data_IF_436521354809
#
_entry.id   IF_436521354809
#
_cell.length_a   1.000
_cell.length_b   1.000
_cell.length_c   1.000
_cell.angle_alpha   90.00
_cell.angle_beta   90.00
_cell.angle_gamma   90.00
#
_symmetry.space_group_name_H-M   'P 1'
#
loop_
_entity.id
_entity.type
_entity.pdbx_description
1 polymer ?
#
# COMPACT_ATOMS: atom_id res chain seq x y z
N UNK A 1 46.95 -19.68 6.37
CA UNK A 1 46.73 -18.70 5.32
C UNK A 1 45.92 -18.95 4.96
N UNK A 2 44.85 -17.27 5.20
CA UNK A 2 43.64 -17.34 3.70
C UNK A 2 44.02 -16.92 2.78
N UNK A 3 43.13 -16.84 1.48
CA UNK A 3 43.60 -15.70 0.01
C UNK A 3 42.66 -16.77 -0.74
N UNK A 4 40.71 -16.47 -1.05
CA UNK A 4 40.94 -14.70 -0.65
C UNK A 4 40.43 -14.11 -2.53
N UNK A 5 39.55 -15.37 -2.84
CA UNK A 5 38.77 -14.84 -4.39
C UNK A 5 37.98 -13.64 -4.42
N UNK A 6 38.35 -12.58 -5.02
CA UNK A 6 37.42 -11.44 -5.46
C UNK A 6 37.04 -11.57 -6.62
N UNK A 7 35.80 -11.93 -6.83
CA UNK A 7 35.13 -11.56 -8.12
C UNK A 7 35.78 -9.99 -8.93
N UNK A 8 35.49 -9.98 -10.39
CA UNK A 8 35.80 -8.23 -10.73
C UNK A 8 34.62 -7.87 -10.91
N UNK A 9 33.92 -7.18 -10.64
CA UNK A 9 32.52 -6.23 -11.57
C UNK A 9 33.20 -5.50 -12.51
N UNK A 10 32.43 -6.24 -13.45
CA UNK A 10 32.62 -5.62 -14.82
C UNK A 10 31.51 -4.47 -14.96
N UNK A 11 32.18 -3.26 -15.17
CA UNK A 11 31.50 -1.89 -15.59
C UNK A 11 31.43 -1.84 -17.29
N UNK A 12 29.92 -1.79 -17.69
CA UNK A 12 29.51 -1.18 -18.66
C UNK A 12 29.86 0.01 -18.57
N UNK A 13 30.55 0.34 -20.32
CA UNK A 13 30.95 2.00 -20.53
C UNK A 13 29.11 2.46 -21.10
N UNK A 14 29.09 4.01 -20.79
CA UNK A 14 28.35 4.39 -20.95
C UNK A 14 28.30 5.34 -22.59
N UNK A 15 26.90 4.68 -23.37
CA UNK A 15 27.17 5.29 -24.96
C UNK A 15 27.38 6.89 -24.67
N UNK A 16 28.02 7.75 -25.84
CA UNK A 16 27.55 8.76 -25.63
C UNK A 16 26.31 9.62 -26.49
N UNK A 17 25.85 10.51 -26.01
CA UNK A 17 24.38 11.06 -26.32
C UNK A 17 24.58 11.61 -27.88
N UNK A 18 24.16 10.62 -28.68
CA UNK A 18 24.13 11.70 -29.88
C UNK A 18 22.70 12.44 -29.90
N UNK A 19 23.13 14.77 -30.30
CA UNK A 19 22.86 15.02 -31.00
C UNK A 19 22.04 15.15 -32.28
N UNK A 20 20.90 14.66 -32.20
CA UNK A 20 20.11 14.51 -33.05
C UNK A 20 18.95 15.49 -33.18
N UNK A 21 18.62 16.67 -33.61
CA UNK A 21 17.57 17.64 -34.49
C UNK A 21 16.72 16.99 -34.85
N UNK A 22 15.77 16.23 -34.82
CA UNK A 22 14.59 16.22 -35.68
C UNK A 22 13.95 17.27 -36.12
N UNK A 23 13.55 17.90 -36.95
CA UNK A 23 13.05 19.01 -37.19
C UNK A 23 11.54 19.16 -37.18
N UNK A 24 11.01 18.13 -37.15
CA UNK A 24 9.65 17.96 -37.21
C UNK A 24 8.49 17.65 -36.63
N UNK A 25 9.05 17.58 -35.24
CA UNK A 25 7.85 17.47 -34.21
C UNK A 25 7.16 18.35 -33.58
N UNK A 26 5.70 18.67 -33.87
CA UNK A 26 5.27 19.69 -33.48
C UNK A 26 5.05 19.44 -32.31
N UNK A 27 5.79 19.95 -31.39
CA UNK A 27 5.58 19.84 -29.81
C UNK A 27 7.34 20.61 -29.11
N UNK A 28 6.91 21.81 -29.48
CA UNK A 28 7.57 23.08 -28.65
C UNK A 28 7.96 22.82 -27.24
N UNK A 29 8.87 22.67 -26.96
CA UNK A 29 9.38 22.28 -25.40
C UNK A 29 8.08 23.90 -24.53
N UNK A 30 7.43 23.70 -23.06
CA UNK A 30 7.01 24.77 -22.94
C UNK A 30 8.33 25.47 -22.42
N UNK A 31 7.84 27.26 -23.34
CA UNK A 31 9.07 28.06 -22.89
C UNK A 31 9.37 27.97 -21.60
N UNK A 32 10.48 27.65 -21.12
CA UNK A 32 10.79 27.71 -19.71
C UNK A 32 10.93 28.40 -19.36
N UNK A 33 10.03 29.22 -18.32
CA UNK A 33 9.60 29.91 -17.86
C UNK A 33 10.43 30.06 -16.73
N UNK A 34 11.83 31.18 -16.98
CA UNK A 34 12.81 31.11 -16.08
C UNK A 34 13.01 32.45 -14.93
N UNK A 35 11.67 32.33 -15.04
CA UNK A 35 11.89 32.86 -13.39
C UNK A 35 12.43 32.42 -12.13
N UNK A 36 13.52 32.67 -11.36
CA UNK A 36 13.78 32.87 -10.14
C UNK A 36 12.36 31.78 -9.19
N UNK A 37 12.94 31.18 -8.59
CA UNK A 37 12.46 30.49 -7.41
C UNK A 37 12.38 31.69 -6.71
N UNK A 38 11.15 32.40 -5.57
CA UNK A 38 10.73 33.17 -4.84
C UNK A 38 11.62 32.89 -3.60
N UNK A 39 11.95 33.20 -2.69
CA UNK A 39 12.58 33.51 -1.20
C UNK A 39 11.63 32.37 -0.25
N UNK A 40 12.05 30.99 -0.22
CA UNK A 40 10.80 29.90 0.46
C UNK A 40 10.82 30.88 1.80
N UNK A 41 9.36 30.75 2.14
CA UNK A 41 8.60 31.37 3.39
C UNK A 41 9.04 30.17 4.49
N UNK A 42 9.37 30.53 5.81
CA UNK A 42 9.68 30.27 6.82
C UNK A 42 8.42 29.08 6.98
N UNK A 43 8.05 27.62 7.47
CA UNK A 43 7.49 26.83 8.07
C UNK A 43 6.73 27.71 9.28
N UNK A 44 5.44 28.30 9.34
CA UNK A 44 4.43 28.53 10.45
C UNK A 44 4.78 27.95 11.51
N UNK A 45 4.83 28.48 12.73
CA UNK A 45 5.71 27.77 13.86
C UNK A 45 4.49 27.24 14.77
N UNK A 46 4.43 25.99 15.57
CA UNK A 46 3.26 25.19 15.67
C UNK A 46 2.29 24.48 14.78
N UNK A 47 1.73 23.56 15.41
CA UNK A 47 0.59 22.73 14.99
C UNK A 47 -0.67 23.29 15.94
N UNK A 48 -1.84 23.84 14.39
CA UNK A 48 -3.18 23.62 14.99
C UNK A 48 -3.79 22.95 15.64
N UNK A 49 -4.40 23.54 16.57
CA UNK A 49 -5.24 22.31 17.58
C UNK A 49 -5.81 21.14 16.72
N UNK A 50 -5.77 19.90 17.26
CA UNK A 50 -6.24 18.79 16.38
C UNK A 50 -7.37 18.75 17.44
N UNK A 51 -8.73 18.72 16.54
CA UNK A 51 -10.12 17.91 16.72
C UNK A 51 -9.75 16.85 17.93
N UNK A 52 -10.68 16.54 18.70
CA UNK A 52 -10.99 15.26 19.31
C UNK A 52 -11.39 14.25 18.20
N UNK A 53 -11.29 12.65 18.49
CA UNK A 53 -11.79 11.94 17.90
C UNK A 53 -12.85 11.63 17.94
N UNK A 54 -14.08 11.77 17.15
CA UNK A 54 -15.49 11.64 16.96
C UNK A 54 -15.93 10.13 16.58
N UNK A 55 -16.02 9.50 17.67
CA UNK A 55 -17.18 8.21 17.39
C UNK A 55 -17.89 8.05 15.69
N UNK A 56 -18.82 8.85 15.69
CA UNK A 56 -18.98 8.77 14.74
C UNK A 56 -18.50 8.86 13.12
N UNK A 57 -17.09 8.90 13.73
CA UNK A 57 -16.29 9.20 12.03
C UNK A 57 -16.24 7.19 11.42
N UNK A 58 -16.83 6.63 12.62
CA UNK A 58 -16.65 4.97 12.47
C UNK A 58 -17.70 4.08 12.29
N UNK A 59 -17.77 3.03 11.60
CA UNK A 59 -19.06 2.57 11.38
C UNK A 59 -19.56 2.41 12.94
N UNK A 60 -20.93 2.67 12.82
CA UNK A 60 -21.82 2.42 13.92
C UNK A 60 -21.78 0.88 15.02
N UNK A 61 -21.23 -0.16 13.82
CA UNK A 61 -21.07 -1.59 14.20
C UNK A 61 -19.74 -2.12 15.29
N UNK A 62 -18.55 -0.63 14.44
CA UNK A 62 -17.65 -0.97 15.12
C UNK A 62 -16.94 -0.05 16.39
N UNK A 63 -17.87 1.15 16.49
CA UNK A 63 -17.62 2.04 17.53
C UNK A 63 -17.52 1.99 19.00
N UNK A 64 -18.55 0.51 19.31
CA UNK A 64 -18.69 0.79 20.71
C UNK A 64 -17.30 0.06 21.03
N UNK A 65 -16.60 -0.80 20.12
CA UNK A 65 -15.67 -2.35 19.99
C UNK A 65 -14.18 -1.16 20.28
N UNK A 66 -14.45 -0.05 19.66
CA UNK A 66 -13.15 0.51 18.98
C UNK A 66 -13.27 1.58 20.67
N UNK A 67 -14.26 2.12 21.25
CA UNK A 67 -14.14 2.58 22.56
C UNK A 67 -13.46 1.59 23.53
N UNK A 68 -14.20 0.48 24.00
CA UNK A 68 -13.82 -0.51 24.57
C UNK A 68 -12.30 -0.31 24.94
N UNK A 69 -11.78 -1.01 23.83
CA UNK A 69 -10.49 -1.38 23.52
C UNK A 69 -9.33 -0.12 23.86
N UNK A 70 -9.61 1.27 23.21
CA UNK A 70 -9.53 2.54 23.78
C UNK A 70 -8.75 2.78 24.98
N UNK A 71 -10.40 2.47 25.76
CA UNK A 71 -10.06 2.60 27.20
C UNK A 71 -9.07 1.39 28.13
N UNK A 72 -9.59 -0.01 27.50
CA UNK A 72 -8.49 -0.44 28.30
C UNK A 72 -7.39 -0.28 27.25
N UNK A 73 -6.27 -0.50 26.30
CA UNK A 73 -5.01 -0.06 25.97
C UNK A 73 -4.78 1.19 26.86
N UNK A 74 -5.73 2.60 26.85
CA UNK A 74 -5.26 3.38 27.50
C UNK A 74 -5.16 4.37 26.91
N UNK A 75 -5.33 5.15 25.43
CA UNK A 75 -4.79 4.82 24.25
C UNK A 75 -6.11 5.90 23.38
N UNK A 76 -5.15 6.60 22.61
CA UNK A 76 -6.15 7.39 21.12
C UNK A 76 -7.12 6.72 20.96
N UNK A 77 -8.26 6.62 20.58
CA UNK A 77 -9.10 5.89 20.02
C UNK A 77 -8.87 5.94 18.42
N UNK A 78 -8.53 6.97 17.99
CA UNK A 78 -7.74 7.12 16.60
C UNK A 78 -7.44 6.13 15.96
N UNK A 79 -6.32 5.24 16.84
CA UNK A 79 -5.31 4.17 16.71
C UNK A 79 -5.91 3.23 16.40
N UNK A 80 -7.15 2.47 17.56
CA UNK A 80 -7.85 1.29 17.21
C UNK A 80 -8.72 1.83 15.92
N UNK A 81 -9.47 2.83 15.92
CA UNK A 81 -10.36 2.77 14.67
C UNK A 81 -9.87 3.03 13.73
N UNK A 82 -8.13 3.48 12.68
CA UNK A 82 -7.69 3.36 11.88
C UNK A 82 -7.03 1.72 11.59
N UNK A 83 -6.82 1.01 12.58
CA UNK A 83 -6.62 -0.37 12.35
C UNK A 83 -7.68 -1.10 12.41
N UNK A 84 -9.14 -0.98 13.12
CA UNK A 84 -10.20 -1.24 12.36
C UNK A 84 -10.87 -1.37 10.90
N UNK A 85 -10.68 -0.38 10.51
CA UNK A 85 -11.74 0.35 9.20
C UNK A 85 -10.26 -0.31 8.03
N UNK A 86 -8.88 -0.40 8.35
CA UNK A 86 -8.11 -0.76 7.36
C UNK A 86 -8.33 -2.27 7.27
N UNK A 87 -8.47 -2.77 8.60
CA UNK A 87 -8.59 -4.67 8.31
C UNK A 87 -10.17 -5.13 7.54
N UNK A 88 -11.11 -4.17 7.76
CA UNK A 88 -12.45 -4.54 7.08
C UNK A 88 -12.07 -4.29 5.66
N UNK A 89 -11.21 -2.91 5.27
CA UNK A 89 -11.23 -2.63 4.30
C UNK A 89 -9.91 -3.59 3.10
N UNK A 90 -9.43 -4.23 3.77
CA UNK A 90 -8.26 -5.76 3.57
C UNK A 90 -9.26 -6.55 3.00
N UNK A 91 -9.94 -7.10 3.52
CA UNK A 91 -11.28 -8.28 3.79
C UNK A 91 -11.88 -7.86 2.83
N UNK A 92 -12.46 -6.80 2.44
CA UNK A 92 -13.05 -6.18 1.91
C UNK A 92 -12.84 -6.32 0.11
N UNK A 93 -11.96 -5.97 0.11
CA UNK A 93 -10.76 -6.04 -0.45
C UNK A 93 -11.45 -5.11 -2.50
N UNK A 94 -11.74 -5.75 -3.23
CA UNK A 94 -11.86 -5.34 -4.77
C UNK A 94 -13.67 -6.00 -4.71
N UNK A 95 -13.73 -6.45 -3.43
CA UNK A 95 -15.15 -7.08 -3.49
C UNK A 95 -16.46 -6.17 -4.01
N UNK A 96 -16.08 -4.49 -3.92
CA UNK A 96 -16.76 -3.51 -3.81
C UNK A 96 -17.07 -2.42 -4.40
N UNK A 97 -17.85 -2.17 -5.56
CA UNK A 97 -17.24 -0.76 -5.77
C UNK A 97 -18.28 0.33 -5.71
N UNK A 98 -17.61 1.67 -5.86
CA UNK A 98 -18.80 2.88 -5.30
C UNK A 98 -18.85 3.53 -6.27
N UNK A 99 -19.67 4.53 -6.58
CA UNK A 99 -19.74 5.95 -7.60
C UNK A 99 -19.70 7.18 -6.63
N UNK A 100 -18.59 7.81 -6.07
CA UNK A 100 -18.74 8.79 -5.56
C UNK A 100 -19.42 9.92 -5.69
N UNK A 101 -19.74 10.28 -6.85
CA UNK A 101 -20.55 11.01 -7.46
C UNK A 101 -21.87 10.79 -7.91
N UNK A 102 -23.07 11.86 -7.47
CA UNK A 102 -24.27 10.84 -7.94
C UNK A 102 -24.81 10.89 -9.03
N UNK A 103 -24.27 11.75 -9.83
CA UNK A 103 -24.90 12.23 -11.24
C UNK A 103 -23.38 11.71 -12.23
N UNK A 104 -22.29 10.79 -11.89
CA UNK A 104 -22.04 10.37 -12.69
C UNK A 104 -21.48 8.83 -13.15
N UNK A 105 -21.07 8.70 -13.92
CA UNK A 105 -20.84 7.46 -14.17
C UNK A 105 -19.25 6.55 -13.41
N UNK A 106 -18.37 7.76 -12.39
CA UNK A 106 -16.96 7.25 -12.24
C UNK A 106 -17.54 6.16 -11.17
N UNK A 107 -16.69 4.84 -11.73
CA UNK A 107 -16.80 4.36 -10.58
C UNK A 107 -15.23 3.63 -9.94
N UNK A 108 -15.34 3.54 -8.76
CA UNK A 108 -13.81 3.15 -7.83
C UNK A 108 -13.79 2.02 -6.98
N UNK A 109 -12.66 1.32 -7.32
CA UNK A 109 -12.63 0.17 -6.38
C UNK A 109 -11.66 0.93 -5.04
N UNK A 110 -12.80 1.06 -4.09
CA UNK A 110 -12.32 1.90 -2.92
C UNK A 110 -10.88 0.32 -1.91
N UNK A 111 -9.62 1.42 -2.08
CA UNK A 111 -8.44 0.77 -1.28
C UNK A 111 -7.89 1.47 -0.46
N UNK A 112 -8.61 1.13 0.96
CA UNK A 112 -8.36 1.94 2.36
C UNK A 112 -6.72 1.40 2.60
N UNK A 113 -5.31 2.72 2.74
CA UNK A 113 -4.65 2.42 3.46
C UNK A 113 -4.69 3.07 4.85
N UNK A 114 -4.02 2.74 5.80
CA UNK A 114 -4.05 3.39 7.01
C UNK A 114 -2.29 3.02 7.89
N UNK A 115 -2.16 4.23 8.64
CA UNK A 115 -0.87 4.18 9.68
C UNK A 115 -1.14 4.96 10.69
N UNK A 116 -0.69 4.43 12.04
CA UNK A 116 -1.04 5.06 13.53
C UNK A 116 0.28 5.91 13.45
N UNK A 117 0.69 7.13 13.55
CA UNK A 117 1.11 8.03 13.96
C UNK A 117 1.19 8.67 15.39
N UNK A 118 2.34 8.13 16.23
CA UNK A 118 2.05 8.96 17.41
C UNK A 118 3.56 9.13 18.28
N UNK A 119 3.69 9.98 19.31
CA UNK A 119 5.14 9.09 19.97
C UNK A 119 5.26 8.06 20.42
N UNK A 120 6.24 7.43 20.96
CA UNK A 120 6.86 6.31 21.18
C UNK A 120 6.08 6.15 22.47
N UNK A 121 5.69 5.01 23.02
CA UNK A 121 5.03 4.49 24.66
C UNK A 121 3.72 5.10 24.51
N UNK A 122 2.85 5.89 23.33
CA UNK A 122 1.24 5.65 23.21
C UNK A 122 0.68 4.43 22.90
N UNK A 123 1.31 3.48 22.84
CA UNK A 123 0.13 2.26 22.64
C UNK A 123 0.07 1.79 21.49
N UNK A 124 0.50 2.62 20.66
CA UNK A 124 0.33 2.66 18.76
C UNK A 124 0.03 0.83 18.57
N UNK A 125 0.72 -0.02 18.62
CA UNK A 125 1.96 -1.29 18.24
C UNK A 125 0.42 -2.06 19.03
N UNK A 126 0.14 -1.66 20.81
CA UNK A 126 -1.20 -2.98 21.65
C UNK A 126 -2.42 -2.57 20.77
N UNK A 127 -2.71 -1.06 20.33
CA UNK A 127 -4.35 -0.89 19.86
C UNK A 127 -4.35 -1.39 18.77
N UNK A 128 -3.39 -1.14 17.29
CA UNK A 128 -3.15 -1.45 16.48
C UNK A 128 -3.69 -3.59 16.29
N UNK A 129 -2.54 -4.10 17.31
CA UNK A 129 -2.50 -5.62 17.96
C UNK A 129 -3.94 -5.58 17.74
N UNK A 130 -4.74 -5.59 18.86
CA UNK A 130 -5.84 -5.49 18.99
C UNK A 130 -7.18 -5.50 17.99
N UNK A 131 -6.61 -4.47 17.35
CA UNK A 131 -7.93 -3.97 16.22
C UNK A 131 -7.42 -4.75 15.20
N UNK A 132 -6.19 -5.35 14.89
CA UNK A 132 -6.55 -7.11 14.15
C UNK A 132 -6.32 -8.07 14.56
N UNK A 133 -6.89 -8.28 15.89
CA UNK A 133 -7.06 -9.66 16.25
C UNK A 133 -8.15 -10.45 15.28
N UNK A 134 -9.53 -9.57 14.93
CA UNK A 134 -10.56 -10.23 13.79
C UNK A 134 -9.65 -11.25 12.92
N UNK A 135 -9.08 -10.33 12.39
CA UNK A 135 -8.43 -10.66 11.18
C UNK A 135 -7.38 -12.13 11.14
N UNK A 136 -7.20 -12.29 12.14
CA UNK A 136 -5.98 -13.92 12.70
C UNK A 136 -6.53 -15.06 12.20
N UNK A 137 -7.93 -15.62 12.58
CA UNK A 137 -8.75 -16.53 12.29
C UNK A 137 -8.58 -16.85 10.89
N UNK A 138 -9.61 -15.81 10.27
CA UNK A 138 -9.91 -15.06 8.85
C UNK A 138 -8.61 -15.75 7.75
N UNK A 139 -7.03 -15.27 8.22
CA UNK A 139 -6.10 -15.16 7.45
C UNK A 139 -5.27 -17.03 7.93
N UNK A 140 -5.33 -17.26 8.82
CA UNK A 140 -5.24 -18.47 8.83
C UNK A 140 -6.13 -19.69 7.95
N UNK A 141 -7.69 -19.40 7.61
CA UNK A 141 -8.41 -20.02 6.71
C UNK A 141 -8.07 -19.76 5.45
N UNK A 142 -7.80 -18.63 4.96
CA UNK A 142 -7.19 -18.37 3.72
C UNK A 142 -5.52 -18.77 3.44
N UNK A 143 -5.06 -18.87 4.57
CA UNK A 143 -3.74 -19.45 4.00
C UNK A 143 -3.81 -21.11 3.81
N UNK A 144 -4.51 -22.04 4.40
CA UNK A 144 -4.67 -23.23 4.16
C UNK A 144 -5.71 -23.17 2.96
N UNK A 145 -6.84 -22.73 2.75
CA UNK A 145 -7.33 -22.67 1.18
C UNK A 145 -5.95 -22.38 0.32
N UNK A 146 -5.04 -21.40 0.39
CA UNK A 146 -4.29 -21.20 -0.40
C UNK A 146 -3.30 -22.13 -0.71
N UNK A 147 -2.47 -22.73 0.25
CA UNK A 147 -1.99 -24.31 0.38
C UNK A 147 -2.34 -25.36 -0.93
N UNK A 148 -3.87 -25.20 -0.42
CA UNK A 148 -4.15 -26.36 -0.91
C UNK A 148 -4.57 -26.26 -2.56
N UNK A 149 -4.71 -25.01 -3.02
CA UNK A 149 -4.53 -24.48 -3.86
C UNK A 149 -3.12 -25.22 -4.90
N UNK A 150 -2.67 -24.14 -4.32
CA UNK A 150 -0.90 -24.08 -5.03
C UNK A 150 -0.48 -25.52 -5.17
N UNK A 151 -0.98 -26.43 -4.53
CA UNK A 151 -0.47 -27.67 -4.69
C UNK A 151 -1.00 -28.10 -6.37
N UNK A 152 -2.35 -28.04 -6.05
CA UNK A 152 -3.24 -28.28 -7.60
C UNK A 152 -2.68 -27.42 -8.78
N UNK A 153 -2.16 -26.17 -8.34
CA UNK A 153 -1.89 -24.91 -9.93
C UNK A 153 -0.57 -25.66 -10.32
N UNK A 154 0.60 -26.00 -9.27
CA UNK A 154 1.88 -26.61 -9.11
C UNK A 154 1.89 -27.21 -9.84
N UNK A 155 0.87 -28.63 -10.07
CA UNK A 155 0.82 -29.83 -10.95
C UNK A 155 0.38 -29.63 -12.54
N UNK A 156 -0.93 -28.54 -12.69
CA UNK A 156 -1.46 -28.57 -13.42
C UNK A 156 -0.41 -27.37 -14.66
N UNK A 157 0.35 -27.09 -13.78
CA UNK A 157 1.35 -26.00 -14.66
C UNK A 157 2.21 -27.01 -14.71
N UNK A 158 3.24 -27.77 -14.38
CA UNK A 158 3.91 -28.91 -14.76
C UNK A 158 3.35 -29.41 -16.16
N UNK A 159 2.03 -29.66 -16.28
CA UNK A 159 1.65 -30.96 -17.58
C UNK A 159 1.61 -30.13 -18.59
N UNK A 160 1.32 -28.64 -17.38
CA UNK A 160 0.72 -28.02 -19.42
C UNK A 160 2.47 -27.50 -19.99
N UNK A 161 3.01 -27.28 -19.02
CA UNK A 161 4.89 -27.03 -19.64
C UNK A 161 5.51 -28.59 -20.26
N UNK A 162 4.69 -29.43 -19.99
CA UNK A 162 5.40 -30.76 -20.07
C UNK A 162 4.23 -31.02 -21.83
N UNK A 163 3.27 -30.87 -21.81
CA UNK A 163 2.48 -30.72 -23.39
C UNK A 163 3.33 -29.54 -24.19
N UNK A 164 3.46 -28.53 -24.03
CA UNK A 164 4.05 -27.47 -24.83
C UNK A 164 5.47 -28.10 -25.20
N UNK A 165 6.27 -28.84 -24.22
CA UNK A 165 7.32 -29.22 -24.10
C UNK A 165 7.41 -30.37 -25.92
N UNK A 166 6.78 -31.14 -25.49
CA UNK A 166 5.91 -32.56 -26.05
C UNK A 166 5.65 -31.87 -27.49
N UNK A 167 4.90 -31.07 -27.65
CA UNK A 167 4.39 -30.60 -29.17
C UNK A 167 5.65 -29.61 -29.92
N UNK A 168 6.84 -29.12 -28.66
CA UNK A 168 7.70 -28.41 -29.52
C UNK A 168 8.82 -29.21 -30.20
N UNK A 169 8.84 -30.61 -29.67
CA UNK A 169 10.27 -31.50 -29.86
C UNK A 169 9.41 -32.53 -31.26
N UNK A 170 8.22 -32.12 -31.58
CA UNK A 170 8.04 -32.81 -32.90
C UNK A 170 8.27 -31.94 -34.27
#
# INVERSE_FOLDING_TARGET
MRSGRRAASRTRPRAPAGTGTDPTRPGGAPDRVTAPWPAPQPIPSGLPPVPAFDGRLVPPALAPWVADIAERAQCPPDFVAVGALVAAAAVIGRQVAIRPKRADDWTVIPNLWGLAVGRPGLMKSAALAEALTPLAPLMADARIAYERERVTHRFRHAEHRAREQALTRR
#
